data_IF_411454031241
#
_entry.id   IF_411454031241
#
_cell.length_a   1.000
_cell.length_b   1.000
_cell.length_c   1.000
_cell.angle_alpha   90.00
_cell.angle_beta   90.00
_cell.angle_gamma   90.00
#
_symmetry.space_group_name_H-M   'P 1'
#
loop_
_entity.id
_entity.type
_entity.pdbx_description
1 polymer ?
#
# COMPACT_ATOMS: atom_id res chain seq x y z
N UNK A 1 7.59 -19.58 -0.94
CA UNK A 1 6.83 -19.76 -2.28
C UNK A 1 5.64 -20.61 -2.72
N UNK A 2 5.70 -22.06 -1.64
CA UNK A 2 5.03 -22.54 -1.47
C UNK A 2 3.55 -22.29 -0.69
N UNK A 3 3.99 -21.88 -0.51
CA UNK A 3 2.33 -21.10 0.54
C UNK A 3 1.29 -20.41 -0.25
N UNK A 4 1.59 -19.96 -1.39
CA UNK A 4 0.72 -19.69 -3.08
C UNK A 4 0.51 -20.82 -3.62
N UNK A 5 0.83 -21.63 -3.84
CA UNK A 5 0.70 -23.17 -4.71
C UNK A 5 -0.68 -23.20 -4.35
N UNK A 6 -1.43 -23.38 -5.38
CA UNK A 6 -2.50 -23.80 -5.47
C UNK A 6 -3.75 -22.62 -5.82
N UNK A 7 -5.09 -23.25 -6.19
CA UNK A 7 -6.34 -22.05 -6.36
C UNK A 7 -7.12 -21.23 -4.95
N UNK A 8 -6.70 -20.29 -5.42
CA UNK A 8 -7.51 -19.06 -4.71
C UNK A 8 -8.46 -18.49 -5.31
N UNK A 9 -10.08 -18.21 -4.34
CA UNK A 9 -11.37 -17.53 -4.87
C UNK A 9 -11.52 -16.47 -3.74
N UNK A 10 -11.91 -15.39 -4.84
CA UNK A 10 -12.60 -14.31 -3.84
C UNK A 10 -13.74 -14.47 -3.51
N UNK A 11 -13.91 -14.64 -2.35
CA UNK A 11 -15.66 -15.12 -1.33
C UNK A 11 -16.15 -14.09 -1.43
N UNK A 12 -15.83 -13.22 -1.42
CA UNK A 12 -16.55 -11.91 -1.48
C UNK A 12 -16.15 -10.59 -2.45
N UNK A 13 -16.87 -10.05 -2.94
CA UNK A 13 -16.36 -8.46 -3.90
C UNK A 13 -15.77 -8.18 -3.30
N UNK A 14 -14.75 -7.53 -3.68
CA UNK A 14 -13.74 -6.58 -2.66
C UNK A 14 -14.85 -5.37 -2.48
N UNK A 15 -13.96 -4.68 -0.68
CA UNK A 15 -14.91 -3.47 -0.35
C UNK A 15 -15.56 -2.23 -1.49
N UNK A 16 -16.53 -2.34 -1.39
CA UNK A 16 -17.00 -1.35 -2.53
C UNK A 16 -16.46 0.08 -2.45
N UNK A 17 -15.81 0.75 -1.01
CA UNK A 17 -15.86 1.97 -1.00
C UNK A 17 -14.24 2.16 -1.87
N UNK A 18 -13.76 0.92 -1.41
CA UNK A 18 -11.58 1.00 -1.76
C UNK A 18 -11.91 0.60 -3.02
N UNK A 19 -12.64 -0.25 -3.66
CA UNK A 19 -12.66 -0.24 -5.12
C UNK A 19 -13.12 0.74 -6.07
N UNK A 20 -14.31 1.62 -4.97
CA UNK A 20 -14.39 2.78 -5.83
C UNK A 20 -13.81 3.98 -6.06
N UNK A 21 -12.70 3.96 -4.77
CA UNK A 21 -11.67 5.03 -4.66
C UNK A 21 -10.70 4.42 -5.98
N UNK A 22 -10.10 3.39 -6.17
CA UNK A 22 -9.06 3.21 -6.46
C UNK A 22 -9.45 3.21 -8.30
N UNK A 23 -10.66 3.15 -8.65
CA UNK A 23 -11.09 2.92 -9.94
C UNK A 23 -11.07 4.40 -9.95
N UNK A 24 -11.39 5.46 -9.32
CA UNK A 24 -11.77 6.53 -9.49
C UNK A 24 -10.01 7.77 -9.59
N UNK A 25 -9.10 6.74 -9.35
CA UNK A 25 -7.80 7.56 -9.71
C UNK A 25 -7.40 7.17 -10.81
N UNK A 26 -7.67 5.75 -11.36
CA UNK A 26 -7.76 5.20 -12.64
C UNK A 26 -8.29 6.08 -14.28
N UNK A 27 -7.16 6.68 -14.83
CA UNK A 27 -7.48 7.32 -16.68
C UNK A 27 -8.17 5.96 -17.24
N UNK A 28 -9.37 6.61 -17.60
CA UNK A 28 -10.09 5.60 -18.46
C UNK A 28 -10.90 4.13 -18.00
N UNK A 29 -11.11 4.65 -16.91
CA UNK A 29 -12.09 3.70 -16.81
C UNK A 29 -13.05 4.63 -16.22
N UNK A 30 -14.24 4.11 -16.95
CA UNK A 30 -15.94 4.58 -16.71
C UNK A 30 -16.84 3.91 -15.82
N UNK A 31 -17.83 4.30 -16.04
CA UNK A 31 -18.90 4.06 -14.55
C UNK A 31 -19.50 2.35 -15.52
N UNK A 32 -19.42 2.41 -16.27
CA UNK A 32 -19.62 1.21 -16.47
C UNK A 32 -18.71 -0.42 -16.10
N UNK A 33 -17.54 0.43 -16.45
CA UNK A 33 -16.44 -0.11 -15.79
C UNK A 33 -16.49 -0.53 -14.60
N UNK A 34 -16.50 0.17 -14.05
CA UNK A 34 -17.01 0.80 -12.45
C UNK A 34 -17.65 0.05 -11.26
N UNK A 35 -18.74 0.04 -12.48
CA UNK A 35 -20.16 -1.40 -11.48
C UNK A 35 -19.61 -2.68 -12.00
N UNK A 36 -18.74 -2.94 -13.00
CA UNK A 36 -18.83 -4.51 -12.95
C UNK A 36 -17.16 -4.86 -12.46
N UNK A 37 -15.95 -3.83 -11.95
CA UNK A 37 -15.24 -4.54 -10.80
C UNK A 37 -15.79 -4.29 -9.53
N UNK A 38 -16.98 -3.15 -9.30
CA UNK A 38 -17.36 -3.74 -7.70
C UNK A 38 -18.54 -4.98 -7.32
N UNK A 39 -18.47 -5.74 -8.54
CA UNK A 39 -19.54 -6.73 -8.06
C UNK A 39 -18.32 -8.20 -9.01
N UNK A 40 -17.56 -7.88 -9.14
CA UNK A 40 -16.59 -8.81 -10.00
C UNK A 40 -16.12 -9.82 -8.68
N UNK A 41 -15.96 -10.84 -8.49
CA UNK A 41 -15.05 -11.72 -8.46
C UNK A 41 -14.10 -12.53 -9.58
N UNK A 42 -12.95 -12.87 -8.64
CA UNK A 42 -11.85 -13.37 -9.26
C UNK A 42 -11.57 -15.23 -8.65
N UNK A 43 -10.86 -15.71 -9.81
CA UNK A 43 -9.75 -16.90 -9.25
C UNK A 43 -8.11 -16.37 -9.69
N UNK A 44 -7.52 -16.97 -9.14
CA UNK A 44 -5.85 -17.04 -9.12
C UNK A 44 -5.60 -18.28 -8.69
N UNK A 45 -5.02 -19.68 -9.34
CA UNK A 45 -4.51 -20.38 -9.85
C UNK A 45 -2.70 -20.52 -10.01
N UNK A 46 -2.00 -20.44 -8.47
CA UNK A 46 -0.09 -20.32 -8.71
C UNK A 46 0.31 -21.93 -8.98
N UNK A 47 1.06 -21.97 -9.70
CA UNK A 47 2.02 -23.00 -9.79
C UNK A 47 3.11 -23.21 -9.83
N UNK A 48 3.98 -23.09 -9.54
CA UNK A 48 5.38 -23.18 -8.97
C UNK A 48 6.32 -24.42 -9.61
N UNK A 49 7.51 -23.77 -10.65
CA UNK A 49 7.94 -25.21 -11.58
C UNK A 49 9.68 -24.39 -11.40
N UNK A 50 10.48 -24.84 -10.55
CA UNK A 50 11.69 -24.15 -9.94
C UNK A 50 11.36 -22.77 -9.85
N UNK A 51 11.77 -21.97 -10.71
CA UNK A 51 12.10 -20.96 -10.33
C UNK A 51 10.90 -20.16 -11.41
N UNK A 52 10.22 -20.85 -11.64
CA UNK A 52 8.84 -20.03 -12.52
C UNK A 52 7.66 -20.35 -12.15
N UNK A 53 6.51 -18.96 -11.79
CA UNK A 53 5.70 -19.28 -11.13
C UNK A 53 4.69 -18.83 -12.27
N UNK A 54 3.78 -19.92 -12.42
CA UNK A 54 3.00 -19.77 -13.72
C UNK A 54 1.20 -19.32 -12.79
N UNK A 55 0.47 -18.17 -12.75
CA UNK A 55 -0.64 -17.67 -12.65
C UNK A 55 -1.81 -17.95 -13.62
N UNK A 56 -2.68 -18.96 -13.25
CA UNK A 56 -3.86 -18.67 -14.17
C UNK A 56 -5.48 -18.00 -12.97
N UNK A 57 -6.09 -16.86 -14.08
CA UNK A 57 -6.12 -15.76 -13.23
C UNK A 57 -7.78 -15.70 -14.36
N UNK A 58 -9.07 -15.62 -13.32
CA UNK A 58 -10.97 -15.55 -14.20
C UNK A 58 -11.07 -14.70 -13.61
N UNK A 59 -11.71 -13.61 -14.03
CA UNK A 59 -12.99 -12.94 -12.49
C UNK A 59 -14.05 -12.45 -13.98
N UNK A 60 -15.42 -12.60 -12.70
CA UNK A 60 -16.89 -12.25 -13.74
C UNK A 60 -17.16 -11.19 -14.26
N UNK A 61 -15.92 -9.68 -14.08
CA UNK A 61 -16.15 -8.64 -14.49
C UNK A 61 -15.86 -9.06 -16.59
N UNK A 62 -14.83 -10.63 -16.47
CA UNK A 62 -14.30 -9.94 -17.92
C UNK A 62 -14.83 -12.13 -18.29
N UNK A 63 -15.66 -12.55 -18.23
CA UNK A 63 -15.74 -14.12 -17.86
C UNK A 63 -15.31 -14.83 -19.11
N UNK A 64 -15.00 -14.44 -20.16
CA UNK A 64 -14.36 -15.04 -21.59
C UNK A 64 -12.86 -14.75 -21.84
N UNK A 65 -12.36 -13.87 -20.64
CA UNK A 65 -10.84 -13.04 -20.88
C UNK A 65 -9.96 -13.73 -19.66
N UNK A 66 -10.42 -14.98 -19.07
CA UNK A 66 -9.24 -15.40 -18.20
C UNK A 66 -7.95 -16.09 -19.35
N UNK A 67 -7.01 -15.41 -18.08
CA UNK A 67 -5.67 -16.09 -18.94
C UNK A 67 -4.68 -16.47 -18.06
N UNK A 68 -3.79 -16.79 -18.81
CA UNK A 68 -2.61 -17.46 -17.52
C UNK A 68 -1.48 -16.86 -17.71
N UNK A 69 -0.09 -16.70 -17.55
CA UNK A 69 1.34 -15.43 -17.25
C UNK A 69 2.12 -16.19 -15.92
N UNK A 70 3.26 -16.13 -16.85
CA UNK A 70 4.94 -16.83 -16.16
C UNK A 70 5.34 -16.03 -15.91
N UNK A 71 6.29 -15.68 -14.57
CA UNK A 71 7.16 -15.43 -14.33
C UNK A 71 8.28 -15.42 -13.81
N UNK A 72 9.10 -15.24 -13.43
CA UNK A 72 10.57 -15.59 -12.62
C UNK A 72 10.52 -14.17 -11.70
N UNK A 73 10.92 -14.58 -10.47
CA UNK A 73 11.33 -13.88 -9.31
C UNK A 73 11.74 -12.44 -9.58
N UNK A 74 11.53 -11.65 -9.48
CA UNK A 74 12.51 -10.29 -10.00
C UNK A 74 12.71 -9.92 -10.84
N UNK A 75 12.60 -10.87 -12.29
CA UNK A 75 12.66 -10.25 -13.40
C UNK A 75 11.42 -9.69 -14.27
N UNK A 76 11.78 -8.60 -14.53
CA UNK A 76 10.84 -7.86 -15.48
C UNK A 76 10.18 -8.71 -17.05
N UNK A 77 8.90 -8.23 -16.95
CA UNK A 77 8.36 -9.36 -18.04
C UNK A 77 7.23 -7.89 -18.58
N UNK A 78 6.84 -8.61 -20.03
CA UNK A 78 5.60 -7.73 -20.52
C UNK A 78 4.68 -8.87 -21.10
N UNK A 79 3.60 -7.87 -20.85
CA UNK A 79 2.34 -8.67 -20.78
C UNK A 79 1.11 -7.80 -21.24
N UNK A 80 -0.28 -8.63 -21.39
CA UNK A 80 -1.53 -7.99 -21.87
C UNK A 80 -2.48 -7.94 -20.37
N UNK A 81 -3.15 -6.90 -20.48
CA UNK A 81 -4.27 -7.08 -19.15
C UNK A 81 -5.61 -7.56 -19.96
N UNK A 82 -6.48 -8.37 -19.03
CA UNK A 82 -7.59 -8.93 -19.17
C UNK A 82 -8.92 -7.88 -20.54
N UNK A 83 -8.54 -6.88 -20.32
CA UNK A 83 -9.11 -5.83 -21.41
C UNK A 83 -8.09 -5.68 -22.48
N UNK A 84 -6.87 -6.23 -22.84
CA UNK A 84 -6.16 -6.55 -23.97
C UNK A 84 -5.65 -5.45 -24.43
N UNK A 85 -4.96 -4.79 -23.38
CA UNK A 85 -4.49 -3.59 -23.22
C UNK A 85 -2.55 -3.77 -22.95
N UNK A 86 -1.46 -3.76 -23.47
CA UNK A 86 -0.12 -4.18 -22.83
C UNK A 86 0.39 -3.36 -21.63
N UNK A 87 1.08 -4.30 -20.68
CA UNK A 87 1.47 -3.48 -19.38
C UNK A 87 2.92 -4.62 -19.58
N UNK A 88 3.95 -3.44 -18.32
CA UNK A 88 5.31 -4.24 -17.93
C UNK A 88 4.84 -4.29 -17.04
N UNK A 89 5.39 -5.41 -15.67
CA UNK A 89 5.47 -5.95 -14.99
C UNK A 89 6.90 -6.48 -14.11
N UNK A 90 7.52 -6.53 -12.69
CA UNK A 90 8.17 -7.55 -12.15
C UNK A 90 7.35 -7.60 -11.16
N UNK A 91 7.51 -8.81 -10.62
CA UNK A 91 6.60 -9.44 -9.51
C UNK A 91 7.89 -10.13 -8.47
N UNK A 92 8.04 -9.70 -7.53
CA UNK A 92 8.79 -10.02 -6.46
C UNK A 92 8.54 -10.69 -5.45
N UNK A 93 9.02 -12.25 -4.79
CA UNK A 93 8.47 -12.70 -3.91
C UNK A 93 9.58 -12.87 -2.92
N UNK A 94 8.83 -12.15 -1.44
CA UNK A 94 9.98 -12.15 -0.31
C UNK A 94 9.75 -12.79 0.88
N UNK A 95 10.10 -13.59 1.28
CA UNK A 95 10.05 -14.77 1.98
C UNK A 95 9.28 -15.80 1.38
N UNK A 96 8.60 -16.37 2.12
CA UNK A 96 7.35 -17.78 1.51
C UNK A 96 6.05 -17.21 1.85
N UNK A 97 5.46 -15.93 2.36
CA UNK A 97 3.94 -15.47 2.45
C UNK A 97 3.72 -13.91 1.48
N UNK A 98 5.14 -13.45 0.93
CA UNK A 98 4.34 -12.30 0.15
C UNK A 98 5.50 -11.58 -1.21
N UNK A 99 4.24 -11.47 -1.69
CA UNK A 99 4.61 -10.95 -2.72
C UNK A 99 3.90 -9.90 -3.68
N UNK A 100 5.13 -9.31 -3.89
CA UNK A 100 5.09 -7.77 -4.50
C UNK A 100 4.98 -7.43 -6.08
N UNK A 101 3.97 -7.39 -6.55
CA UNK A 101 3.99 -6.76 -8.52
C UNK A 101 3.92 -5.59 -8.17
N UNK A 102 4.81 -4.83 -9.40
CA UNK A 102 5.38 -3.67 -9.28
C UNK A 102 5.40 -3.62 -10.96
N UNK A 103 4.58 -2.30 -11.62
CA UNK A 103 4.57 -2.31 -13.34
C UNK A 103 3.94 -1.03 -13.31
N UNK A 104 3.78 -1.05 -14.87
CA UNK A 104 3.13 0.01 -15.30
C UNK A 104 2.19 -0.58 -17.09
N UNK A 105 1.16 -0.23 -16.34
CA UNK A 105 0.20 -0.07 -17.58
C UNK A 105 0.04 0.83 -18.46
N UNK A 106 0.16 0.60 -20.01
CA UNK A 106 -0.17 1.67 -20.83
C UNK A 106 -1.54 3.10 -20.69
N UNK A 107 -2.33 2.17 -20.69
CA UNK A 107 -4.11 2.74 -20.54
C UNK A 107 -4.16 3.20 -18.65
N UNK A 108 -3.74 2.33 -18.06
CA UNK A 108 -3.98 2.68 -16.67
C UNK A 108 -2.77 3.28 -15.82
N UNK A 109 -1.49 3.72 -16.52
CA UNK A 109 -0.32 4.17 -15.48
C UNK A 109 -0.11 3.54 -14.64
N UNK A 110 1.31 3.76 -13.77
CA UNK A 110 2.01 2.68 -12.57
C UNK A 110 0.68 2.47 -11.94
N UNK A 111 1.59 0.74 -11.45
CA UNK A 111 0.77 -0.06 -9.95
C UNK A 111 1.56 -0.36 -9.48
N UNK A 112 1.42 -1.05 -8.46
CA UNK A 112 1.99 -1.71 -7.48
C UNK A 112 0.86 -3.01 -6.54
N UNK A 113 1.00 -3.80 -6.47
CA UNK A 113 -0.34 -5.18 -5.78
C UNK A 113 1.04 -5.39 -5.01
N UNK A 114 0.38 -5.62 -3.72
CA UNK A 114 1.20 -6.89 -2.98
C UNK A 114 -0.04 -7.73 -2.47
N UNK A 115 0.41 -8.92 -2.49
CA UNK A 115 -0.19 -10.03 -1.84
C UNK A 115 0.17 -10.87 -0.75
N UNK A 116 -0.59 -10.83 0.49
CA UNK A 116 0.31 -12.15 1.31
C UNK A 116 -1.04 -13.18 1.89
N UNK A 117 -0.27 -14.57 2.05
CA UNK A 117 -1.32 -15.29 2.65
C UNK A 117 -1.03 -15.46 4.18
N UNK A 118 -1.90 -15.28 4.54
CA UNK A 118 -2.51 -15.72 5.89
C UNK A 118 -3.16 -17.15 6.77
N UNK A 119 -2.47 -17.82 6.93
CA UNK A 119 -3.45 -19.47 6.77
C UNK A 119 -3.87 -19.48 5.80
N UNK A 120 -5.53 -19.78 5.93
CA UNK A 120 -6.51 -20.01 4.56
C UNK A 120 -6.49 -19.04 3.68
N UNK A 121 -5.88 -17.90 4.10
CA UNK A 121 -6.72 -16.48 3.24
C UNK A 121 -5.32 -15.80 2.49
N UNK A 122 -5.96 -15.54 1.40
CA UNK A 122 -4.73 -14.42 0.38
C UNK A 122 -5.12 -13.01 0.37
N UNK A 123 -4.58 -12.16 1.26
CA UNK A 123 -4.82 -10.79 1.52
C UNK A 123 -4.28 -9.86 -0.19
N UNK A 124 -4.99 -9.21 -0.75
CA UNK A 124 -4.83 -8.45 -2.04
C UNK A 124 -4.85 -7.00 -1.60
N UNK A 125 -4.10 -6.49 -2.16
CA UNK A 125 -3.67 -4.73 -1.56
C UNK A 125 -3.28 -4.01 -2.70
N UNK A 126 -3.88 -3.51 -3.49
CA UNK A 126 -3.57 -2.54 -4.28
C UNK A 126 -2.39 -1.21 -3.84
N UNK A 127 -1.34 -0.99 -4.16
CA UNK A 127 -0.03 0.11 -3.88
C UNK A 127 -0.43 1.03 -4.76
N UNK A 128 -1.22 2.02 -4.80
CA UNK A 128 -1.55 2.89 -5.66
C UNK A 128 0.62 3.36 -4.98
N UNK A 129 1.08 3.73 -6.55
CA UNK A 129 2.24 4.89 -6.15
C UNK A 129 2.42 5.18 -7.35
N UNK A 130 2.68 6.80 -7.50
CA UNK A 130 3.22 7.98 -8.82
C UNK A 130 4.36 8.13 -8.61
N UNK A 131 5.43 7.84 -9.45
CA UNK A 131 6.70 7.54 -9.58
C UNK A 131 7.05 8.78 -10.65
N UNK A 132 7.50 10.03 -9.94
CA UNK A 132 8.81 10.65 -11.24
C UNK A 132 9.86 10.68 -11.20
N UNK A 133 10.02 10.59 -12.47
CA UNK A 133 12.15 10.38 -13.12
C UNK A 133 12.89 10.92 -12.33
N UNK A 134 13.72 10.39 -11.41
CA UNK A 134 14.93 11.19 -10.87
C UNK A 134 15.30 10.42 -8.75
N UNK A 135 14.20 10.22 -9.00
CA UNK A 135 13.97 9.56 -7.30
C UNK A 135 15.28 8.55 -7.39
N UNK A 136 15.94 8.11 -5.60
CA UNK A 136 16.10 6.91 -5.31
C UNK A 136 14.57 5.74 -5.04
N UNK A 137 15.48 4.69 -5.33
CA UNK A 137 14.42 3.45 -5.17
C UNK A 137 13.96 2.93 -4.09
N UNK A 138 14.79 3.94 -2.54
CA UNK A 138 14.19 3.59 -1.30
C UNK A 138 13.06 4.88 -0.88
N UNK A 139 12.33 5.55 -1.80
CA UNK A 139 11.76 6.77 -1.52
C UNK A 139 9.85 6.51 -2.02
N UNK A 140 9.55 5.33 -1.42
CA UNK A 140 7.87 5.32 -2.13
C UNK A 140 7.37 4.49 -0.90
N UNK A 141 7.02 5.62 0.02
CA UNK A 141 5.78 5.73 1.06
C UNK A 141 4.31 6.16 0.29
N UNK A 142 3.39 5.30 0.25
CA UNK A 142 2.19 5.70 0.26
C UNK A 142 1.20 5.31 1.01
N UNK A 143 0.46 6.26 1.85
CA UNK A 143 -0.72 5.67 3.04
C UNK A 143 -1.61 5.36 2.24
N UNK A 144 -2.33 4.01 2.67
CA UNK A 144 -3.94 4.33 2.42
C UNK A 144 -3.89 3.69 4.55
N UNK A 145 -4.38 4.95 4.90
CA UNK A 145 -5.01 4.29 6.69
C UNK A 145 -6.99 4.22 6.25
N UNK A 146 -6.86 3.03 7.22
CA UNK A 146 -7.78 2.22 7.05
C UNK A 146 -8.43 3.37 8.46
N UNK A 147 -9.00 4.06 8.44
CA UNK A 147 -9.53 5.18 9.84
C UNK A 147 -11.06 4.95 9.70
N UNK A 148 -11.17 3.80 10.76
CA UNK A 148 -12.52 3.12 11.34
C UNK A 148 -13.20 4.56 12.64
N UNK A 149 -11.73 5.80 13.03
CA UNK A 149 -12.78 6.78 14.15
C UNK A 149 -12.15 8.09 13.83
N UNK A 150 -12.67 8.38 12.75
CA UNK A 150 -12.65 10.10 12.63
C UNK A 150 -13.81 10.75 13.00
N UNK A 151 -13.98 10.46 14.12
CA UNK A 151 -15.16 11.40 14.46
C UNK A 151 -15.25 12.88 14.90
N UNK A 152 -15.38 14.02 13.84
CA UNK A 152 -15.17 15.27 13.98
C UNK A 152 -14.49 16.16 13.16
N UNK A 153 -14.01 15.16 12.09
CA UNK A 153 -13.17 15.89 10.75
C UNK A 153 -14.16 15.99 9.81
N UNK A 154 -13.98 17.50 9.23
CA UNK A 154 -15.02 17.75 7.88
C UNK A 154 -14.58 17.05 6.95
N UNK A 155 -15.68 16.54 6.18
CA UNK A 155 -15.33 15.93 5.04
C UNK A 155 -14.45 16.24 3.85
N UNK A 156 -14.14 17.20 3.56
CA UNK A 156 -13.13 18.61 2.85
C UNK A 156 -12.29 17.90 3.33
N UNK A 157 -11.86 18.13 4.62
CA UNK A 157 -10.19 17.77 5.24
C UNK A 157 -9.98 16.31 5.06
N UNK A 158 -10.74 15.99 5.63
CA UNK A 158 -10.86 13.71 5.35
C UNK A 158 -10.13 13.73 3.64
N UNK A 159 -10.59 14.43 2.75
CA UNK A 159 -10.52 13.84 1.69
C UNK A 159 -8.89 14.46 0.87
N UNK A 160 -8.85 15.58 1.35
CA UNK A 160 -7.46 16.35 1.28
C UNK A 160 -6.29 15.31 1.69
N UNK A 161 -6.53 14.71 3.10
CA UNK A 161 -5.41 13.74 3.49
C UNK A 161 -5.74 12.62 2.67
N UNK A 162 -6.49 12.19 2.20
CA UNK A 162 -6.67 10.86 1.28
C UNK A 162 -5.59 11.17 -0.16
N UNK A 163 -5.33 12.11 -0.90
CA UNK A 163 -4.46 12.46 -1.58
C UNK A 163 -3.30 13.04 -0.85
N UNK A 164 -3.35 13.31 0.03
CA UNK A 164 -1.76 13.48 0.57
C UNK A 164 -1.12 12.32 0.43
N UNK A 165 0.59 12.52 0.48
CA UNK A 165 1.31 12.00 0.25
C UNK A 165 2.52 12.49 1.39
N UNK A 166 2.58 11.39 2.39
CA UNK A 166 3.46 12.28 3.32
C UNK A 166 5.13 11.12 3.25
N UNK A 167 5.82 11.65 3.40
CA UNK A 167 7.22 10.67 3.56
C UNK A 167 8.14 11.22 4.46
N UNK A 168 8.77 10.16 4.73
CA UNK A 168 9.62 10.23 6.46
C UNK A 168 10.92 9.39 6.02
N UNK A 169 11.76 10.83 6.17
CA UNK A 169 13.55 9.96 5.86
C UNK A 169 13.82 10.14 7.48
N UNK A 170 14.55 8.77 7.88
CA UNK A 170 15.09 8.48 9.35
C UNK A 170 16.03 7.96 9.53
N UNK A 171 16.93 8.75 10.11
CA UNK A 171 18.38 8.55 10.64
C UNK A 171 18.61 8.51 11.93
N UNK A 172 19.02 6.91 11.84
CA UNK A 172 18.63 6.26 13.46
C UNK A 172 20.14 5.41 13.99
N UNK A 173 20.30 5.80 15.18
CA UNK A 173 21.71 6.15 15.84
C UNK A 173 21.28 5.28 17.11
N UNK A 174 21.30 3.84 16.91
CA UNK A 174 20.44 3.06 18.29
C UNK A 174 19.53 3.57 18.58
N UNK A 175 19.65 3.95 20.23
CA UNK A 175 17.95 4.61 20.71
C UNK A 175 17.51 5.66 20.29
N UNK A 176 18.81 6.50 19.58
CA UNK A 176 18.76 8.22 18.71
C UNK A 176 17.89 8.35 17.46
N UNK A 177 16.63 8.62 17.23
CA UNK A 177 15.76 8.75 16.04
C UNK A 177 15.68 10.33 15.46
N UNK A 178 16.33 10.70 14.39
CA UNK A 178 15.70 11.85 13.84
C UNK A 178 14.66 11.31 12.37
N UNK A 179 13.59 11.82 12.69
CA UNK A 179 12.79 11.97 11.67
C UNK A 179 12.54 13.16 10.94
N UNK A 180 12.37 13.16 9.45
CA UNK A 180 11.99 14.15 8.82
C UNK A 180 10.89 14.23 8.05
N UNK A 181 9.84 14.78 8.27
CA UNK A 181 8.47 14.59 8.18
C UNK A 181 7.86 15.61 7.05
N UNK A 182 7.67 15.50 5.92
CA UNK A 182 7.07 15.75 5.03
C UNK A 182 5.58 15.58 4.08
N UNK A 183 5.21 16.75 3.77
CA UNK A 183 4.06 16.00 2.89
C UNK A 183 3.84 17.15 1.54
N UNK A 184 3.22 16.28 0.63
CA UNK A 184 3.18 16.93 -0.84
C UNK A 184 2.34 18.20 -0.94
N UNK A 185 1.29 18.20 -0.27
CA UNK A 185 0.51 19.09 0.14
C UNK A 185 0.96 20.43 0.91
N UNK A 186 2.41 20.35 1.45
CA UNK A 186 2.98 21.36 2.23
C UNK A 186 4.50 21.01 1.61
N UNK A 187 4.86 21.46 0.47
CA UNK A 187 6.41 21.28 -0.23
C UNK A 187 7.20 22.15 0.61
N UNK A 188 8.51 22.23 1.02
CA UNK A 188 9.18 23.11 2.07
C UNK A 188 8.68 23.46 3.08
N UNK A 189 7.61 22.80 3.95
CA UNK A 189 7.39 22.62 5.28
C UNK A 189 7.81 21.69 5.79
N UNK A 190 8.86 20.65 5.57
CA UNK A 190 9.57 19.84 6.23
C UNK A 190 9.94 19.78 7.75
N UNK A 191 9.18 19.11 8.53
CA UNK A 191 9.23 18.97 10.15
C UNK A 191 10.59 18.21 10.02
N UNK A 192 11.15 18.36 11.65
CA UNK A 192 12.02 17.35 11.67
C UNK A 192 12.12 17.26 13.46
N UNK A 193 12.07 16.04 13.54
CA UNK A 193 12.10 15.58 14.75
C UNK A 193 12.83 15.09 15.56
N UNK A 194 12.92 15.06 16.68
CA UNK A 194 14.49 14.50 17.18
C UNK A 194 14.16 13.53 19.11
N UNK A 195 14.64 12.36 18.58
CA UNK A 195 13.69 11.55 19.97
C UNK A 195 14.42 10.72 20.51
N UNK A 196 14.27 10.06 21.71
CA UNK A 196 14.58 9.06 21.94
C UNK A 196 13.77 7.68 22.19
N UNK A 197 14.17 6.49 21.54
CA UNK A 197 12.52 5.58 21.94
C UNK A 197 12.46 4.92 23.14
N UNK A 198 11.02 5.15 23.39
CA UNK A 198 10.48 4.68 25.26
C UNK A 198 10.67 6.25 25.72
N UNK A 199 10.73 7.34 25.41
CA UNK A 199 10.66 9.02 25.75
C UNK A 199 9.68 9.33 25.17
N UNK A 200 9.27 10.32 25.88
CA UNK A 200 7.77 11.11 25.39
C UNK A 200 8.97 12.39 24.84
N UNK A 201 8.09 12.59 23.34
CA UNK A 201 9.25 14.02 22.58
C UNK A 201 7.69 14.67 22.48
N UNK A 202 7.83 15.92 22.19
CA UNK A 202 6.94 17.17 21.83
C UNK A 202 7.36 17.91 20.42
N UNK A 203 6.08 17.64 19.51
CA UNK A 203 6.71 17.98 18.29
C UNK A 203 4.80 18.50 17.89
N UNK A 204 5.53 19.20 16.63
CA UNK A 204 4.18 19.68 15.89
C UNK A 204 4.04 19.50 14.61
N UNK A 205 2.85 19.34 14.49
CA UNK A 205 2.34 18.37 13.00
C UNK A 205 2.19 19.75 11.93
N UNK A 206 2.16 19.16 10.56
CA UNK A 206 2.88 20.01 9.24
C UNK A 206 1.59 20.92 9.40
N UNK A 207 0.28 20.10 10.29
CA UNK A 207 -1.25 21.94 10.06
C UNK A 207 -0.58 22.56 11.15
N UNK A 208 0.72 22.77 12.00
CA UNK A 208 0.72 23.51 12.92
C UNK A 208 0.19 23.09 14.63
N UNK A 209 -0.58 21.87 14.65
CA UNK A 209 -0.70 21.00 15.86
C UNK A 209 0.28 20.97 16.88
N UNK A 210 0.01 20.80 17.75
CA UNK A 210 1.18 20.61 18.70
C UNK A 210 0.74 18.89 18.99
N UNK A 211 2.02 17.93 19.37
CA UNK A 211 2.05 16.74 20.13
C UNK A 211 2.68 16.14 20.94
N UNK A 212 2.44 15.35 22.05
CA UNK A 212 3.52 14.53 22.62
C UNK A 212 2.84 12.91 21.91
N UNK A 213 4.64 12.56 22.03
CA UNK A 213 3.94 11.29 21.62
C UNK A 213 5.40 10.43 22.17
N UNK A 214 5.38 9.11 22.37
CA UNK A 214 6.29 7.96 22.93
C UNK A 214 5.89 7.11 21.57
N UNK A 215 7.27 6.83 21.18
CA UNK A 215 7.75 5.86 20.20
C UNK A 215 8.33 4.76 20.82
N UNK A 216 7.76 3.11 20.55
CA UNK A 216 8.22 1.72 21.23
C UNK A 216 8.38 1.16 19.78
N UNK A 217 9.90 0.61 19.96
CA UNK A 217 10.01 -0.96 19.27
C UNK A 217 9.46 -1.74 19.32
N UNK A 218 8.48 -2.51 18.93
CA UNK A 218 7.92 -3.89 19.62
C UNK A 218 8.56 -5.01 18.72
N UNK A 219 9.56 -4.80 17.76
CA UNK A 219 10.14 -6.07 17.35
C UNK A 219 10.93 -5.60 16.34
N UNK A 220 11.59 -6.22 15.34
CA UNK A 220 12.41 -5.98 14.44
C UNK A 220 12.33 -5.16 13.69
N UNK A 221 10.74 -5.30 12.76
CA UNK A 221 10.54 -5.04 12.06
C UNK A 221 8.65 -3.92 12.43
N UNK A 222 8.97 -3.98 13.83
CA UNK A 222 7.59 -2.84 14.45
C UNK A 222 7.30 -2.03 15.23
N UNK A 223 6.76 -1.13 14.63
CA UNK A 223 6.79 0.58 15.85
C UNK A 223 5.40 0.93 16.52
N UNK A 224 5.53 1.21 17.75
CA UNK A 224 4.20 1.63 18.28
C UNK A 224 4.19 3.29 18.68
N UNK A 225 3.58 3.95 18.02
CA UNK A 225 3.91 5.49 18.71
C UNK A 225 2.23 5.98 18.88
N UNK A 226 2.36 6.02 20.15
CA UNK A 226 1.34 6.57 21.56
C UNK A 226 1.27 8.27 21.46
N UNK A 227 -0.05 9.17 20.46
CA UNK A 227 0.60 10.08 20.44
C UNK A 227 -1.21 10.87 21.10
N UNK A 228 -0.69 11.92 22.00
CA UNK A 228 -1.87 13.02 22.36
C UNK A 228 -1.32 14.46 21.48
N UNK A 229 -2.67 14.63 20.51
CA UNK A 229 -2.31 15.74 19.81
C UNK A 229 -3.24 16.97 20.72
N UNK A 230 -3.39 17.98 20.47
CA UNK A 230 -3.93 19.26 20.92
C UNK A 230 -5.23 19.29 20.18
N UNK A 231 -5.60 18.86 19.13
CA UNK A 231 -6.12 19.18 17.97
C UNK A 231 -6.90 17.57 18.23
N UNK A 232 -6.45 16.70 17.98
CA UNK A 232 -7.21 15.38 17.05
C UNK A 232 -7.27 14.86 18.19
N UNK A 233 -7.07 14.75 19.65
CA UNK A 233 -6.57 13.84 20.73
C UNK A 233 -5.70 13.09 20.96
N UNK A 234 -6.03 12.02 21.69
CA UNK A 234 -5.28 10.82 21.74
C UNK A 234 -5.42 9.56 21.01
N UNK A 235 -4.75 8.67 19.94
CA UNK A 235 -4.17 8.02 19.25
C UNK A 235 -3.26 7.65 19.59
N UNK A 236 -3.28 6.14 18.76
CA UNK A 236 -2.04 5.13 18.40
C UNK A 236 -1.86 4.72 16.84
N UNK A 237 -0.77 4.67 16.75
CA UNK A 237 -0.09 4.75 15.52
C UNK A 237 0.90 3.79 15.50
N UNK A 238 0.35 2.50 14.88
CA UNK A 238 1.45 1.31 15.09
C UNK A 238 2.23 1.24 13.40
N UNK A 239 3.13 0.75 13.18
CA UNK A 239 4.40 0.75 11.69
C UNK A 239 4.66 -0.65 12.10
N UNK A 240 4.37 -1.15 10.77
CA UNK A 240 5.41 -2.71 10.52
C UNK A 240 5.97 -2.44 9.15
N UNK A 241 7.13 -2.73 9.44
CA UNK A 241 8.52 -2.80 7.84
C UNK A 241 8.36 -4.11 7.58
N UNK A 242 8.46 -4.34 6.37
CA UNK A 242 8.96 -5.42 5.48
C UNK A 242 9.31 -4.91 4.28
N UNK A 243 11.10 -5.17 4.39
CA UNK A 243 12.06 -4.57 3.48
C UNK A 243 11.63 -3.06 3.41
N UNK A 244 11.77 -2.81 2.39
CA UNK A 244 11.06 -0.96 1.72
C UNK A 244 9.68 -0.82 1.68
N UNK A 245 8.93 -1.28 2.39
CA UNK A 245 7.70 -1.31 2.36
C UNK A 245 7.28 -1.10 4.33
N UNK A 246 6.06 0.24 4.80
CA UNK A 246 5.71 0.33 5.80
C UNK A 246 4.22 0.32 5.70
N UNK A 247 3.76 -0.52 6.39
CA UNK A 247 2.33 -0.82 6.60
C UNK A 247 1.94 0.11 8.09
N UNK A 248 1.00 1.29 7.84
CA UNK A 248 0.26 2.28 9.13
C UNK A 248 -0.69 1.77 9.28
N UNK A 249 -1.27 1.71 10.75
CA UNK A 249 -2.62 1.55 11.15
C UNK A 249 -2.39 2.62 12.54
N UNK A 250 -4.02 3.22 12.16
CA UNK A 250 -4.14 4.08 13.74
C UNK A 250 -5.35 3.69 14.46
N UNK A 251 -5.30 3.83 15.33
CA UNK A 251 -6.49 3.11 15.80
C UNK A 251 -6.96 4.15 17.32
#
# INVERSE_FOLDING_TARGET
MDTFVGKWEELEASNPKEVDQLLESRKGVDSEMKEKFLKSTGTMDYKVEGNTVTVAVTTTAFPDAGRSYSFTSGEPFDDMAMDGSPYKATITISGDDTMTETGKHEKYGDFKMVRKVEGDSLKCKEVNAIIKKGGDLNDLFRLHEDRQQDKGVPPEVKEQFRKTVSYFDYDIKGNKWRVKHGADMSPGKELIYEFELGKEFEGEMLDGSKFKSVVTVNGDNELTDKMNNEKWGEFTIQRSINGNSMTVVRY
#
